data_IF_671450662690
#
_entry.id   IF_671450662690
#
_cell.length_a   1.000
_cell.length_b   1.000
_cell.length_c   1.000
_cell.angle_alpha   90.00
_cell.angle_beta   90.00
_cell.angle_gamma   90.00
#
_symmetry.space_group_name_H-M   'P 1'
#
loop_
_entity.id
_entity.type
_entity.pdbx_description
1 polymer ?
#
# COMPACT_ATOMS: atom_id res chain seq x y z
N UNK A 1 4.25 28.46 -28.99
CA UNK A 1 4.06 27.20 -29.16
C UNK A 1 2.99 26.50 -27.97
N UNK A 2 2.20 25.81 -28.08
CA UNK A 2 1.76 25.10 -27.39
C UNK A 2 1.42 23.59 -27.86
N UNK A 3 2.93 22.73 -26.52
CA UNK A 3 3.07 21.94 -26.44
C UNK A 3 2.41 20.73 -26.06
N UNK A 4 1.26 20.06 -26.62
CA UNK A 4 0.56 19.25 -26.24
C UNK A 4 0.88 17.84 -26.66
N UNK A 5 1.46 17.62 -24.87
CA UNK A 5 1.93 16.52 -24.99
C UNK A 5 0.99 15.11 -24.42
N UNK A 6 0.70 14.66 -25.60
CA UNK A 6 -0.42 13.33 -25.38
C UNK A 6 -0.08 12.08 -24.20
N UNK A 7 -1.24 11.46 -23.70
CA UNK A 7 -0.98 10.95 -22.73
C UNK A 7 0.09 9.55 -23.15
N UNK A 8 -0.40 9.28 -24.37
CA UNK A 8 0.42 7.76 -25.27
C UNK A 8 1.54 8.26 -25.13
N UNK A 9 1.69 9.44 -25.87
CA UNK A 9 3.49 9.84 -26.15
C UNK A 9 4.45 10.05 -25.27
N UNK A 10 3.75 10.69 -23.86
CA UNK A 10 4.43 10.26 -22.42
C UNK A 10 5.01 9.20 -22.19
N UNK A 11 3.57 8.16 -22.19
CA UNK A 11 4.29 6.82 -21.61
C UNK A 11 5.19 6.09 -22.72
N UNK A 12 5.36 6.37 -24.24
CA UNK A 12 6.34 5.82 -24.61
C UNK A 12 7.46 6.12 -24.33
N UNK A 13 7.38 7.60 -24.65
CA UNK A 13 8.71 8.03 -23.84
C UNK A 13 9.68 7.61 -23.15
N UNK A 14 8.78 7.60 -21.80
CA UNK A 14 8.82 7.05 -20.58
C UNK A 14 9.74 5.14 -20.53
N UNK A 15 8.87 4.74 -21.47
CA UNK A 15 9.13 3.30 -21.26
C UNK A 15 10.33 3.47 -21.57
N UNK A 16 10.77 3.69 -23.13
CA UNK A 16 12.85 3.77 -23.34
C UNK A 16 13.74 4.11 -22.34
N UNK A 17 12.92 5.47 -21.55
CA UNK A 17 14.29 5.80 -20.24
C UNK A 17 13.63 5.11 -19.53
N UNK A 18 12.73 3.68 -18.89
CA UNK A 18 12.97 3.14 -17.93
C UNK A 18 13.91 1.84 -17.89
N UNK A 19 14.38 1.37 -19.55
CA UNK A 19 14.65 0.29 -19.77
C UNK A 19 16.34 0.24 -19.07
N UNK A 20 17.22 1.43 -18.63
CA UNK A 20 18.27 1.92 -17.93
C UNK A 20 18.49 1.64 -16.87
N UNK A 21 17.00 1.14 -15.86
CA UNK A 21 17.28 0.99 -14.51
C UNK A 21 16.83 -0.37 -14.30
N UNK A 22 17.41 -1.58 -14.88
CA UNK A 22 17.36 -2.87 -14.86
C UNK A 22 18.90 -3.30 -14.21
N UNK A 23 19.36 -2.90 -13.06
CA UNK A 23 20.51 -3.11 -12.48
C UNK A 23 20.51 -3.06 -11.08
N UNK A 24 19.49 -2.91 -10.64
CA UNK A 24 18.75 -3.63 -9.27
C UNK A 24 18.71 -5.29 -8.74
N UNK A 25 18.27 -5.56 -9.69
CA UNK A 25 17.56 -7.13 -9.30
C UNK A 25 18.98 -8.02 -9.89
N UNK A 26 20.26 -8.44 -9.28
CA UNK A 26 20.68 -9.70 -9.55
C UNK A 26 20.54 -10.14 -7.97
N UNK A 27 19.77 -11.10 -8.49
CA UNK A 27 19.37 -12.27 -6.98
C UNK A 27 20.43 -13.38 -7.12
N UNK A 28 21.73 -12.61 -6.24
CA UNK A 28 22.93 -13.22 -6.06
C UNK A 28 22.35 -14.02 -3.97
N UNK A 29 21.66 -14.99 -4.69
CA UNK A 29 21.97 -15.84 -2.98
C UNK A 29 21.95 -15.57 -1.98
N UNK A 30 20.34 -15.09 -1.66
CA UNK A 30 20.23 -14.76 -0.26
C UNK A 30 19.52 -16.62 0.28
N UNK A 31 19.95 -16.57 1.11
CA UNK A 31 19.79 -17.76 1.53
C UNK A 31 18.36 -17.88 2.05
N UNK A 32 17.98 -18.95 2.22
CA UNK A 32 16.68 -19.55 2.24
C UNK A 32 16.76 -19.37 3.57
N UNK A 33 15.98 -18.75 4.41
CA UNK A 33 15.47 -18.60 5.81
C UNK A 33 14.38 -18.82 5.99
N UNK A 34 13.96 -20.17 5.97
CA UNK A 34 12.77 -20.89 6.66
C UNK A 34 12.62 -19.60 7.74
N UNK A 35 11.42 -18.78 7.54
CA UNK A 35 10.56 -17.57 8.21
C UNK A 35 9.65 -18.96 9.04
N UNK A 36 10.45 -19.18 10.45
CA UNK A 36 8.87 -19.60 10.97
C UNK A 36 7.77 -18.76 10.81
N UNK A 37 6.90 -19.42 10.73
CA UNK A 37 5.67 -18.91 9.48
C UNK A 37 5.29 -18.04 10.76
N UNK A 38 5.22 -16.23 11.17
CA UNK A 38 5.04 -15.45 12.22
C UNK A 38 3.34 -15.89 12.12
N UNK A 39 3.00 -16.52 13.43
CA UNK A 39 1.41 -16.69 13.12
C UNK A 39 0.72 -15.05 13.27
N UNK A 40 0.35 -14.56 12.35
CA UNK A 40 -0.72 -13.39 12.20
C UNK A 40 -2.13 -13.83 13.26
N UNK A 41 -2.33 -12.73 13.52
CA UNK A 41 -4.04 -12.85 14.32
C UNK A 41 -4.41 -12.07 13.64
N UNK A 42 -5.60 -12.80 13.27
CA UNK A 42 -6.41 -12.28 12.42
C UNK A 42 -7.64 -10.64 13.34
N UNK A 43 -7.09 -10.70 14.64
CA UNK A 43 -7.54 -9.20 14.63
C UNK A 43 -6.38 -8.88 15.36
N UNK A 44 -6.16 -7.42 15.56
CA UNK A 44 -5.50 -6.77 16.75
C UNK A 44 -5.87 -7.13 18.09
N UNK A 45 -4.85 -7.25 19.20
CA UNK A 45 -4.79 -7.72 20.77
C UNK A 45 -5.32 -6.76 21.41
N UNK A 46 -5.56 -7.30 22.23
CA UNK A 46 -6.04 -5.88 23.03
C UNK A 46 -4.69 -4.68 23.42
N UNK A 47 -5.27 -3.64 24.14
CA UNK A 47 -4.06 -2.90 23.96
C UNK A 47 -4.73 -1.17 24.23
N UNK A 48 -3.55 -0.33 24.34
CA UNK A 48 -4.08 1.10 23.58
C UNK A 48 -5.10 1.36 22.80
N UNK A 49 -5.80 2.56 23.32
CA UNK A 49 -6.74 3.20 22.25
C UNK A 49 -5.91 3.59 20.91
N UNK A 50 -6.26 3.37 19.51
CA UNK A 50 -5.03 3.23 18.26
C UNK A 50 -6.43 4.51 17.56
N UNK A 51 -5.94 5.26 17.31
CA UNK A 51 -7.20 6.50 16.51
C UNK A 51 -6.95 6.65 15.12
N UNK A 52 -7.76 6.51 13.87
CA UNK A 52 -7.82 6.70 12.41
C UNK A 52 -8.05 7.84 12.43
N UNK A 53 -7.73 8.46 11.20
CA UNK A 53 -8.22 9.50 10.69
C UNK A 53 -9.01 8.87 8.78
N UNK A 54 -10.34 8.95 8.68
CA UNK A 54 -10.62 8.69 8.07
C UNK A 54 -11.13 9.78 6.31
N UNK A 55 -10.44 9.52 5.52
CA UNK A 55 -10.65 10.40 4.51
C UNK A 55 -11.36 9.91 3.42
N UNK A 56 -12.53 10.59 3.21
CA UNK A 56 -13.39 10.47 1.98
C UNK A 56 -14.83 10.04 2.61
N UNK A 57 -16.19 10.28 2.07
CA UNK A 57 -17.16 10.31 2.25
C UNK A 57 -17.86 9.58 1.62
N UNK A 58 -17.49 8.70 0.76
CA UNK A 58 -17.86 7.86 -0.35
C UNK A 58 -18.35 6.26 0.05
N UNK A 59 -18.36 5.24 -0.78
CA UNK A 59 -19.19 3.71 0.04
C UNK A 59 -17.57 2.80 0.03
N UNK A 60 -16.43 3.69 -0.51
CA UNK A 60 -14.97 2.93 0.15
C UNK A 60 -14.57 3.69 1.52
N UNK A 61 -14.77 4.91 1.36
CA UNK A 61 -14.61 5.72 2.63
C UNK A 61 -15.20 4.58 3.54
N UNK A 62 -16.55 4.30 3.83
CA UNK A 62 -17.53 3.61 4.87
C UNK A 62 -17.14 2.58 4.73
N UNK A 63 -16.49 1.41 3.92
CA UNK A 63 -15.98 0.27 4.10
C UNK A 63 -14.74 0.24 4.85
N UNK A 64 -13.93 1.30 4.25
CA UNK A 64 -12.72 1.19 5.24
C UNK A 64 -12.83 1.54 6.29
N UNK A 65 -13.88 2.46 7.16
CA UNK A 65 -14.37 2.51 8.29
C UNK A 65 -15.00 1.49 8.83
N UNK A 66 -15.44 0.80 8.60
CA UNK A 66 -16.06 -0.78 9.13
C UNK A 66 -14.67 -1.46 9.21
N UNK A 67 -14.12 -1.94 8.12
CA UNK A 67 -12.70 -2.54 8.10
C UNK A 67 -11.82 -2.22 9.05
N UNK A 68 -11.96 -1.32 9.38
CA UNK A 68 -10.89 -0.45 10.75
C UNK A 68 -11.28 -0.82 12.08
N UNK A 69 -12.87 -0.65 12.14
CA UNK A 69 -13.62 -1.07 13.31
C UNK A 69 -13.46 -2.27 13.67
N UNK A 70 -13.79 -2.78 12.59
CA UNK A 70 -14.02 -4.35 13.08
C UNK A 70 -12.21 -5.34 12.64
N UNK A 71 -11.07 -4.74 12.98
CA UNK A 71 -9.75 -5.23 12.95
C UNK A 71 -9.08 -5.29 14.69
N UNK A 72 -10.06 -5.15 15.30
CA UNK A 72 -9.75 -5.33 16.73
C UNK A 72 -10.40 -4.20 18.02
N UNK A 73 -10.36 -5.12 19.15
CA UNK A 73 -10.58 -3.67 20.36
C UNK A 73 -9.79 -2.54 19.86
N UNK A 74 -10.57 -2.04 21.04
CA UNK A 74 -9.80 -0.60 21.25
C UNK A 74 -9.68 0.36 20.28
N UNK A 75 -10.15 0.26 18.55
CA UNK A 75 -9.96 1.05 17.91
C UNK A 75 -11.41 2.25 18.03
N UNK A 76 -10.88 3.64 17.09
CA UNK A 76 -11.71 4.32 17.13
C UNK A 76 -11.16 5.07 15.72
N UNK A 77 -12.42 5.86 14.86
CA UNK A 77 -12.28 6.86 14.03
C UNK A 77 -12.30 8.46 14.99
N UNK A 78 -11.40 9.17 14.23
CA UNK A 78 -11.38 10.25 15.23
C UNK A 78 -11.41 11.63 13.99
N UNK A 79 -11.40 12.69 13.73
CA UNK A 79 -11.57 13.67 12.94
C UNK A 79 -10.67 14.43 12.35
#
# INVERSE_FOLDING_TARGET
MSNNVDRRQFIGVSAIAAAGIMVGCSSKGGKTRTMESVKFLDQAPDGKEIKAGLIGCGGRGTGAAINFLDAGPNLKIHA
#
